data_IF_928637132216
#
_entry.id   IF_928637132216
#
_cell.length_a   1.000
_cell.length_b   1.000
_cell.length_c   1.000
_cell.angle_alpha   90.00
_cell.angle_beta   90.00
_cell.angle_gamma   90.00
#
_symmetry.space_group_name_H-M   'P 1'
#
loop_
_entity.id
_entity.type
_entity.pdbx_description
1 polymer ?
#
# COMPACT_ATOMS: atom_id res chain seq x y z
N UNK A 1 -54.67 35.77 10.55
CA UNK A 1 -53.44 36.09 9.79
C UNK A 1 -53.78 36.51 8.61
N UNK A 2 -53.59 37.89 8.16
CA UNK A 2 -54.39 39.03 7.09
C UNK A 2 -53.75 38.33 5.50
N UNK A 3 -54.91 37.99 4.42
CA UNK A 3 -53.98 37.66 3.21
C UNK A 3 -52.85 38.43 2.90
N UNK A 4 -52.98 39.73 2.84
CA UNK A 4 -51.72 40.59 2.95
C UNK A 4 -50.28 39.92 3.25
N UNK A 5 -50.14 38.82 4.43
CA UNK A 5 -49.03 38.36 5.05
C UNK A 5 -48.67 36.96 4.55
N UNK A 6 -49.85 36.71 3.72
CA UNK A 6 -49.50 34.84 2.98
C UNK A 6 -49.16 35.81 1.53
N UNK A 7 -49.51 36.42 1.13
CA UNK A 7 -48.83 37.25 -0.40
C UNK A 7 -47.97 37.78 -0.21
N UNK A 8 -46.94 38.16 1.03
CA UNK A 8 -45.86 38.82 0.69
C UNK A 8 -44.92 37.29 0.93
N UNK A 9 -45.46 36.56 1.89
CA UNK A 9 -44.58 34.84 2.10
C UNK A 9 -44.42 34.81 0.94
N UNK A 10 -45.11 34.53 -0.13
CA UNK A 10 -45.20 33.85 -1.23
C UNK A 10 -44.32 34.46 -2.13
N UNK A 11 -44.44 35.87 -2.11
CA UNK A 11 -43.05 36.72 -2.85
C UNK A 11 -41.63 36.18 -2.61
N UNK A 12 -41.65 36.73 -1.16
CA UNK A 12 -40.19 36.44 -0.99
C UNK A 12 -39.94 34.78 -1.25
N UNK A 13 -40.86 33.69 -1.47
CA UNK A 13 -40.13 32.49 -1.79
C UNK A 13 -40.13 31.76 -2.80
N UNK A 14 -40.87 33.04 -3.96
CA UNK A 14 -40.31 32.86 -5.13
C UNK A 14 -39.58 33.67 -6.13
N UNK A 15 -38.28 34.33 -5.21
CA UNK A 15 -37.48 35.38 -5.31
C UNK A 15 -36.50 34.64 -4.92
N UNK A 16 -36.06 33.51 -3.69
CA UNK A 16 -35.12 32.73 -3.32
C UNK A 16 -34.88 31.79 -4.97
N UNK A 17 -35.84 31.43 -5.31
CA UNK A 17 -35.50 30.21 -6.71
C UNK A 17 -35.06 31.01 -8.10
N UNK A 18 -34.78 32.21 -7.79
CA UNK A 18 -34.47 33.10 -8.98
C UNK A 18 -32.52 33.27 -8.89
N UNK A 19 -32.18 33.32 -7.78
CA UNK A 19 -30.80 32.96 -7.45
C UNK A 19 -30.27 31.87 -7.49
N UNK A 20 -30.30 30.97 -8.45
CA UNK A 20 -29.39 30.31 -8.69
C UNK A 20 -28.15 31.05 -8.58
N UNK A 21 -27.04 30.83 -7.91
CA UNK A 21 -25.65 31.36 -7.90
C UNK A 21 -25.42 30.04 -8.93
N UNK A 22 -25.62 30.74 -10.17
CA UNK A 22 -24.03 30.54 -11.18
C UNK A 22 -23.08 30.49 -10.43
N UNK A 23 -22.37 29.39 -9.76
CA UNK A 23 -21.12 29.78 -9.31
C UNK A 23 -20.60 29.32 -10.93
N UNK A 24 -19.70 30.63 -10.92
CA UNK A 24 -18.27 30.55 -12.49
C UNK A 24 -18.27 28.91 -12.37
N UNK A 25 -17.84 28.36 -13.34
CA UNK A 25 -17.87 27.48 -13.49
C UNK A 25 -16.27 26.74 -13.35
N UNK A 26 -15.92 26.20 -12.20
CA UNK A 26 -14.98 25.45 -11.99
C UNK A 26 -15.12 24.31 -12.91
N UNK A 27 -13.90 25.23 -14.28
CA UNK A 27 -13.49 24.18 -15.06
C UNK A 27 -12.70 23.13 -14.77
N UNK A 28 -13.74 21.92 -14.48
CA UNK A 28 -12.78 20.40 -14.04
C UNK A 28 -11.82 20.68 -15.21
N UNK A 29 -10.77 21.45 -14.77
CA UNK A 29 -9.31 20.70 -15.41
C UNK A 29 -9.07 19.28 -15.72
N UNK A 30 -10.18 19.01 -16.62
CA UNK A 30 -10.02 17.43 -16.92
C UNK A 30 -8.57 17.67 -17.67
N UNK A 31 -8.08 16.97 -16.48
CA UNK A 31 -6.12 16.85 -17.06
C UNK A 31 -6.20 15.37 -18.02
N UNK A 32 -5.29 15.99 -18.92
CA UNK A 32 -5.18 15.01 -19.93
C UNK A 32 -5.65 13.70 -19.67
N UNK A 33 -6.83 13.29 -20.50
CA UNK A 33 -7.25 11.74 -20.13
C UNK A 33 -6.91 11.12 -21.68
N UNK A 34 -5.68 11.06 -20.89
CA UNK A 34 -4.88 9.46 -21.42
C UNK A 34 -6.05 8.48 -20.80
N UNK A 35 -6.52 8.46 -22.24
CA UNK A 35 -7.56 7.22 -22.41
C UNK A 35 -6.46 6.23 -22.19
N UNK A 36 -5.75 6.00 -21.31
CA UNK A 36 -4.88 3.97 -21.66
C UNK A 36 -5.71 3.26 -21.86
N UNK A 37 -5.40 2.70 -23.24
CA UNK A 37 -6.32 1.54 -24.21
C UNK A 37 -6.38 0.57 -23.23
N UNK A 38 -7.41 -0.24 -22.45
CA UNK A 38 -6.85 -1.08 -21.53
C UNK A 38 -6.87 -2.79 -22.62
N UNK A 39 -7.09 -2.25 -23.71
CA UNK A 39 -6.51 -3.42 -24.30
C UNK A 39 -5.30 -4.14 -24.70
N UNK A 40 -4.27 -3.34 -24.22
CA UNK A 40 -2.69 -3.79 -24.16
C UNK A 40 -2.63 -3.81 -22.48
N UNK A 41 -3.49 -5.07 -21.74
CA UNK A 41 -2.98 -5.22 -20.68
C UNK A 41 -2.02 -4.75 -19.71
N UNK A 42 -1.91 -3.01 -19.54
CA UNK A 42 -0.93 -2.29 -19.00
C UNK A 42 -1.99 -2.81 -17.33
N UNK A 43 -0.76 -3.10 -16.36
CA UNK A 43 -0.97 -3.22 -14.64
C UNK A 43 -0.03 -2.01 -14.28
N UNK A 44 -0.59 -0.99 -14.29
CA UNK A 44 -0.03 0.15 -13.46
C UNK A 44 0.07 0.82 -11.99
N UNK A 45 1.32 0.79 -11.14
CA UNK A 45 1.47 1.00 -9.50
C UNK A 45 1.85 2.48 -9.71
N UNK A 46 1.12 3.08 -8.60
CA UNK A 46 2.05 4.67 -8.04
C UNK A 46 2.80 3.99 -7.32
N UNK A 47 3.96 4.74 -7.83
CA UNK A 47 5.53 4.75 -7.11
C UNK A 47 5.87 6.39 -6.82
N UNK A 48 6.34 6.56 -5.39
CA UNK A 48 7.34 7.90 -4.88
C UNK A 48 8.71 7.53 -5.85
N UNK A 49 9.17 8.15 -6.15
CA UNK A 49 10.08 8.14 -6.77
C UNK A 49 11.29 8.67 -6.01
N UNK A 50 10.75 9.71 -5.53
CA UNK A 50 12.16 9.99 -3.99
C UNK A 50 12.21 8.99 -3.09
N UNK A 51 11.51 7.77 -2.97
CA UNK A 51 11.95 6.79 -2.06
C UNK A 51 12.19 5.49 -2.74
N UNK A 52 12.74 4.48 -1.51
CA UNK A 52 13.40 3.28 -2.25
C UNK A 52 12.63 2.36 -2.20
N UNK A 53 12.61 1.40 -3.27
CA UNK A 53 12.07 0.08 -3.42
C UNK A 53 12.13 -1.28 -1.98
N UNK A 54 13.95 -0.57 -1.82
CA UNK A 54 14.67 -1.53 -0.63
C UNK A 54 13.47 -2.13 0.60
N UNK A 55 12.90 -3.27 0.70
CA UNK A 55 12.48 -3.82 1.86
C UNK A 55 12.71 -3.69 3.03
N UNK A 56 13.78 -3.78 3.53
CA UNK A 56 14.76 -3.19 4.54
C UNK A 56 14.85 -1.99 5.07
N UNK A 57 14.74 -0.79 4.71
CA UNK A 57 14.80 0.51 4.93
C UNK A 57 14.03 1.25 4.41
N UNK A 58 13.17 1.06 2.96
CA UNK A 58 12.08 1.95 2.57
C UNK A 58 11.02 1.41 3.65
N UNK A 59 10.58 3.45 4.16
CA UNK A 59 9.28 3.85 5.21
C UNK A 59 8.42 4.16 4.81
N UNK A 60 8.42 4.40 3.44
CA UNK A 60 7.16 5.27 2.69
C UNK A 60 5.90 4.01 2.56
N UNK A 61 5.06 4.55 2.52
CA UNK A 61 3.35 3.84 2.58
C UNK A 61 3.33 4.08 1.37
N UNK A 62 3.57 4.64 0.01
CA UNK A 62 3.05 4.55 -1.01
C UNK A 62 3.89 3.05 -2.06
N UNK A 63 5.31 3.34 -1.96
CA UNK A 63 6.06 2.22 -1.97
C UNK A 63 5.71 1.24 -1.48
N UNK A 64 5.27 0.86 -0.31
CA UNK A 64 4.86 -0.33 0.47
C UNK A 64 4.00 -1.33 0.09
N UNK A 65 3.13 -0.52 -0.99
CA UNK A 65 2.29 -1.79 -1.11
C UNK A 65 2.90 -2.13 -3.10
N UNK A 66 4.52 -1.56 -3.27
CA UNK A 66 5.21 -2.27 -4.46
C UNK A 66 6.13 -2.93 -4.18
N UNK A 67 6.30 -3.10 -2.48
CA UNK A 67 6.80 -3.97 -2.17
C UNK A 67 6.69 -5.53 -1.45
N UNK A 68 5.16 -5.13 -1.40
CA UNK A 68 4.48 -6.53 -1.42
C UNK A 68 3.97 -7.34 -2.97
N UNK A 69 4.04 -6.77 -4.24
CA UNK A 69 4.20 -7.14 -5.07
C UNK A 69 5.67 -7.74 -5.61
N UNK A 70 6.85 -7.02 -5.24
CA UNK A 70 8.00 -7.28 -5.74
C UNK A 70 8.91 -8.15 -5.05
N UNK A 71 8.52 -8.28 -3.05
CA UNK A 71 8.98 -9.11 -2.51
C UNK A 71 8.42 -10.20 -1.54
N UNK A 72 9.12 -11.16 -1.47
CA UNK A 72 8.24 -12.09 -0.39
C UNK A 72 8.56 -12.72 0.94
N UNK A 73 7.94 -12.63 1.38
CA UNK A 73 8.78 -13.47 3.59
C UNK A 73 8.83 -14.67 3.49
N UNK A 74 9.20 -14.73 4.27
CA UNK A 74 9.39 -16.68 5.29
C UNK A 74 7.82 -16.37 5.30
N UNK A 75 6.87 -16.08 5.78
CA UNK A 75 5.35 -16.05 5.99
C UNK A 75 4.43 -14.46 5.31
N UNK A 76 3.31 -15.00 4.97
CA UNK A 76 2.31 -13.96 4.74
C UNK A 76 1.34 -13.90 6.01
N UNK A 77 0.60 -13.16 6.48
CA UNK A 77 -0.50 -13.23 7.39
C UNK A 77 -2.08 -13.58 6.85
N UNK A 78 -2.76 -13.89 6.90
CA UNK A 78 -3.83 -14.34 6.73
C UNK A 78 -4.58 -13.32 7.37
N UNK A 79 -6.36 -13.21 6.47
CA UNK A 79 -7.26 -12.72 7.32
C UNK A 79 -7.55 -11.86 8.52
N UNK A 80 -7.24 -13.41 8.79
CA UNK A 80 -6.97 -13.24 10.63
C UNK A 80 -5.99 -13.94 11.25
N UNK A 81 -4.94 -13.01 10.72
CA UNK A 81 -3.82 -12.92 11.31
C UNK A 81 -2.75 -14.13 11.47
N UNK A 82 -3.59 -14.74 10.84
CA UNK A 82 -2.58 -16.35 10.67
C UNK A 82 -1.95 -16.40 10.12
N UNK A 83 -0.33 -16.95 10.43
CA UNK A 83 0.58 -17.42 9.79
C UNK A 83 0.69 -18.39 8.75
N UNK A 84 0.92 -17.84 7.24
CA UNK A 84 0.70 -18.26 5.93
C UNK A 84 2.20 -18.69 6.21
N UNK A 85 3.12 -20.10 5.83
CA UNK A 85 4.17 -20.36 5.07
C UNK A 85 4.51 -19.94 3.41
N UNK A 86 5.44 -19.40 3.07
CA UNK A 86 5.42 -18.83 1.76
C UNK A 86 6.96 -19.23 1.54
N UNK A 87 8.18 -18.75 1.67
CA UNK A 87 9.27 -18.79 1.79
C UNK A 87 9.87 -20.20 2.66
N UNK A 88 9.33 -20.29 4.01
CA UNK A 88 9.25 -21.18 4.60
C UNK A 88 8.70 -22.29 4.62
N UNK A 89 9.47 -23.30 4.50
CA UNK A 89 8.73 -24.68 4.45
C UNK A 89 8.14 -25.41 5.32
N UNK A 90 8.94 -24.86 6.50
CA UNK A 90 8.35 -25.28 7.64
C UNK A 90 9.58 -24.72 8.94
N UNK A 91 9.16 -24.58 10.40
CA UNK A 91 9.73 -24.71 11.03
C UNK A 91 9.62 -25.55 12.56
N UNK A 92 10.64 -25.38 13.25
CA UNK A 92 10.70 -25.89 14.67
C UNK A 92 11.17 -24.93 15.79
N UNK A 93 10.84 -24.63 16.92
CA UNK A 93 11.40 -24.18 17.96
C UNK A 93 11.41 -24.61 19.24
N UNK A 94 12.16 -24.45 20.56
CA UNK A 94 11.72 -24.47 22.04
C UNK A 94 11.62 -23.17 23.10
N UNK A 95 11.60 -22.23 22.38
CA UNK A 95 11.40 -21.03 22.95
C UNK A 95 12.18 -19.94 23.04
N UNK A 96 13.33 -20.71 22.60
CA UNK A 96 14.34 -19.37 22.53
C UNK A 96 15.51 -19.48 21.36
N UNK A 97 15.25 -21.00 20.81
CA UNK A 97 16.07 -20.87 19.39
C UNK A 97 14.90 -21.77 18.35
N UNK A 98 14.73 -21.11 17.61
CA UNK A 98 13.58 -21.28 16.44
C UNK A 98 14.55 -21.69 15.04
N UNK A 99 14.62 -22.65 14.45
CA UNK A 99 14.86 -23.19 13.47
C UNK A 99 13.89 -23.40 12.05
N UNK A 100 14.71 -22.40 10.80
CA UNK A 100 13.41 -22.54 9.78
C UNK A 100 14.21 -22.98 8.68
N UNK A 101 13.00 -23.76 7.75
CA UNK A 101 13.31 -24.90 6.90
C UNK A 101 12.98 -23.64 5.50
N UNK A 102 14.18 -23.29 4.39
CA UNK A 102 13.97 -22.95 3.63
C UNK A 102 13.54 -23.68 1.94
N UNK A 103 12.13 -23.03 1.70
CA UNK A 103 11.67 -23.90 0.39
C UNK A 103 12.60 -24.04 -0.84
N UNK A 104 12.91 -25.71 -1.08
CA UNK A 104 13.72 -25.60 -2.04
C UNK A 104 13.34 -25.13 -3.49
N UNK A 105 14.05 -24.82 -4.46
CA UNK A 105 13.96 -24.90 -6.10
C UNK A 105 13.31 -23.28 -5.94
N UNK A 106 13.36 -22.29 -5.37
CA UNK A 106 12.92 -21.13 -5.03
C UNK A 106 14.07 -20.40 -5.76
N UNK A 107 13.54 -19.26 -7.09
CA UNK A 107 14.78 -18.96 -7.75
C UNK A 107 14.30 -17.06 -7.22
N UNK A 108 15.63 -16.17 -7.42
CA UNK A 108 15.18 -14.99 -8.16
C UNK A 108 15.63 -14.52 -9.50
N UNK A 109 14.82 -13.48 -9.56
CA UNK A 109 14.74 -13.40 -11.06
C UNK A 109 15.82 -13.33 -11.56
N UNK A 110 17.27 -13.03 -11.42
CA UNK A 110 18.25 -13.49 -11.84
C UNK A 110 18.38 -14.73 -12.42
N UNK A 111 17.40 -16.01 -11.85
CA UNK A 111 17.87 -17.15 -12.10
C UNK A 111 18.34 -17.59 -11.20
N UNK A 112 19.54 -17.09 -10.19
CA UNK A 112 19.62 -17.77 -8.88
C UNK A 112 18.65 -18.29 -8.05
N UNK A 113 19.23 -19.49 -7.43
CA UNK A 113 18.64 -20.24 -6.34
C UNK A 113 18.65 -19.30 -5.06
N UNK A 114 16.94 -19.65 -4.83
CA UNK A 114 17.28 -18.82 -2.93
C UNK A 114 17.83 -19.50 -1.81
N UNK A 115 18.61 -19.08 -1.31
CA UNK A 115 19.76 -20.28 -0.34
C UNK A 115 19.23 -19.64 1.51
N UNK A 116 19.44 -20.08 2.36
CA UNK A 116 19.09 -19.53 4.08
C UNK A 116 20.74 -18.72 4.16
N UNK A 117 21.78 -18.50 3.28
CA UNK A 117 22.46 -17.14 3.70
C UNK A 117 21.65 -15.92 3.00
N UNK A 118 21.11 -15.98 2.22
CA UNK A 118 20.09 -15.07 1.49
C UNK A 118 19.14 -14.58 2.46
N UNK A 119 17.93 -15.46 3.03
CA UNK A 119 17.47 -15.33 3.89
C UNK A 119 18.54 -14.12 5.35
N UNK A 120 19.56 -15.16 6.04
CA UNK A 120 20.70 -14.49 6.97
C UNK A 120 20.87 -12.98 6.44
N UNK A 121 21.28 -12.83 5.56
CA UNK A 121 21.75 -11.57 4.99
C UNK A 121 20.80 -10.82 4.70
N UNK A 122 19.48 -10.59 4.56
CA UNK A 122 18.14 -9.40 4.52
C UNK A 122 17.97 -9.23 5.93
N UNK A 123 17.93 -10.05 6.98
CA UNK A 123 17.71 -10.16 8.38
C UNK A 123 19.19 -9.30 8.84
N UNK A 124 20.15 -9.18 8.58
CA UNK A 124 21.35 -8.85 8.84
C UNK A 124 21.41 -7.59 8.85
N UNK A 125 21.17 -7.23 7.07
CA UNK A 125 20.88 -5.90 6.67
C UNK A 125 19.75 -5.09 7.22
N UNK A 126 18.52 -6.06 8.45
CA UNK A 126 17.00 -5.20 8.85
C UNK A 126 17.97 -4.61 10.32
N UNK A 127 18.66 -5.18 10.74
CA UNK A 127 19.70 -5.26 12.06
C UNK A 127 20.40 -4.03 12.06
N UNK A 128 21.43 -4.02 11.03
CA UNK A 128 22.17 -3.21 11.34
C UNK A 128 21.59 -1.80 11.03
N UNK A 129 20.34 -2.03 10.36
CA UNK A 129 20.18 -0.57 9.64
C UNK A 129 19.35 0.28 10.60
N UNK A 130 19.73 1.34 11.36
CA UNK A 130 19.30 2.00 12.47
C UNK A 130 17.57 2.97 11.43
N UNK A 131 17.36 2.80 10.19
CA UNK A 131 16.48 3.12 9.12
C UNK A 131 15.59 2.59 9.25
N UNK A 132 16.20 1.41 9.62
CA UNK A 132 15.15 -0.04 9.02
C UNK A 132 13.81 0.11 10.23
N UNK A 133 12.64 0.26 9.50
CA UNK A 133 11.48 -0.24 10.06
C UNK A 133 11.44 -1.92 11.44
N UNK A 134 12.04 -2.94 11.06
CA UNK A 134 12.64 -3.88 11.69
C UNK A 134 13.35 -3.67 12.56
N UNK A 135 14.38 -2.70 12.83
CA UNK A 135 15.96 -2.97 13.69
C UNK A 135 14.90 -2.90 15.18
N UNK A 136 14.41 -2.55 15.74
CA UNK A 136 13.75 -2.45 17.06
C UNK A 136 13.19 -3.86 17.29
N UNK A 137 12.62 -4.57 16.22
CA UNK A 137 11.88 -5.64 16.22
C UNK A 137 12.83 -6.82 16.75
N UNK A 138 13.73 -6.65 15.98
CA UNK A 138 14.95 -7.64 15.83
C UNK A 138 15.97 -7.38 17.19
N UNK A 139 15.86 -6.33 17.48
CA UNK A 139 17.00 -6.55 18.83
C UNK A 139 17.60 -7.04 19.59
N UNK A 140 16.76 -7.91 19.88
CA UNK A 140 16.41 -8.83 20.64
C UNK A 140 16.99 -10.36 20.10
N UNK A 141 17.20 -10.45 18.70
CA UNK A 141 17.31 -11.60 17.80
C UNK A 141 18.73 -12.73 18.42
#
# INVERSE_FOLDING_TARGET
MSWKKRALAAALAGLCLLSGCSLPGRQQDEGPKDTVDVSDAYFGLAWYKNGTLNPVTDTDSINAMLREALYEGLFELTDDFTPQNVLCEGYSGDGTTFTFTIRQGVKFWSGQTLTADDVVASYRAAMDSASSPYHSRLADV
#
